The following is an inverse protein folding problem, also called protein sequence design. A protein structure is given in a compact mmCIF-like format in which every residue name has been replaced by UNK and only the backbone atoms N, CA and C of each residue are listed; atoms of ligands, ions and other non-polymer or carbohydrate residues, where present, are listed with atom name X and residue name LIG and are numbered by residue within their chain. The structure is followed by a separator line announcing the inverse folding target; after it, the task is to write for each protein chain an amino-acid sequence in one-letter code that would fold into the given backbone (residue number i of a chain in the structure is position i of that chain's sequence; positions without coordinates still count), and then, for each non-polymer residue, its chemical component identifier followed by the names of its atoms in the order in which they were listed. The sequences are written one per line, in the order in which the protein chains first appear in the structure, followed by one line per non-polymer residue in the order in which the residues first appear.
data_IF_431482533774
#
_entry.id   IF_431482533774
#
_cell.length_a   1.000
_cell.length_b   1.000
_cell.length_c   1.000
_cell.angle_alpha   90.00
_cell.angle_beta   90.00
_cell.angle_gamma   90.00
#
_symmetry.space_group_name_H-M   'P 1'
#
loop_
_entity.id
_entity.type
_entity.pdbx_description
1 polymer ?
#
# COMPACT_ATOMS: atom_id res chain seq x y z
N UNK A 1 1.30 -41.77 -50.11
CA UNK A 1 2.01 -40.44 -48.98
C UNK A 1 1.58 -39.68 -50.13
N UNK A 2 1.20 -38.62 -49.11
CA UNK A 2 1.72 -37.34 -49.77
C UNK A 2 1.71 -36.08 -48.44
N UNK A 3 2.34 -36.13 -47.68
CA UNK A 3 2.14 -34.95 -46.42
C UNK A 3 2.03 -33.98 -46.32
N UNK A 4 0.80 -33.10 -46.15
CA UNK A 4 0.52 -31.99 -46.08
C UNK A 4 1.00 -30.88 -44.99
N UNK A 5 2.89 -30.14 -45.28
CA UNK A 5 2.93 -29.93 -43.54
C UNK A 5 1.98 -28.50 -43.71
N UNK A 6 1.40 -28.36 -42.58
CA UNK A 6 0.75 -27.01 -42.26
C UNK A 6 2.40 -25.88 -42.01
N UNK A 7 2.14 -24.75 -42.29
CA UNK A 7 3.39 -23.76 -41.91
C UNK A 7 3.12 -23.36 -40.32
N UNK A 8 4.15 -23.33 -39.55
CA UNK A 8 3.87 -23.07 -38.47
C UNK A 8 3.50 -20.80 -38.48
N UNK A 9 2.63 -20.80 -38.27
CA UNK A 9 2.54 -19.26 -38.33
C UNK A 9 3.44 -19.00 -36.54
N UNK A 10 4.32 -18.60 -36.52
CA UNK A 10 4.84 -17.68 -35.32
C UNK A 10 4.14 -16.77 -35.00
N UNK A 11 2.92 -16.32 -34.18
CA UNK A 11 2.74 -15.21 -34.10
C UNK A 11 3.16 -14.52 -32.92
N UNK A 12 4.08 -13.77 -33.54
CA UNK A 12 5.08 -12.70 -32.26
C UNK A 12 4.17 -11.54 -32.10
N UNK A 13 3.65 -12.36 -30.99
CA UNK A 13 2.81 -11.41 -30.10
C UNK A 13 3.65 -10.18 -29.69
N UNK A 14 4.04 -9.00 -30.66
CA UNK A 14 4.68 -7.79 -29.35
C UNK A 14 3.28 -7.27 -28.72
N UNK A 15 3.80 -7.93 -27.47
CA UNK A 15 2.82 -6.85 -26.28
C UNK A 15 3.08 -5.75 -26.49
N UNK A 16 2.81 -4.56 -27.08
CA UNK A 16 2.63 -3.57 -27.25
C UNK A 16 2.37 -3.10 -25.28
N UNK A 17 3.15 -1.99 -24.79
CA UNK A 17 2.82 -1.65 -23.18
C UNK A 17 1.49 -0.91 -23.65
N UNK A 18 0.19 -1.05 -23.64
CA UNK A 18 -0.96 -0.41 -23.46
C UNK A 18 -0.79 0.51 -22.41
N UNK A 19 -0.61 1.35 -22.55
CA UNK A 19 -0.52 2.66 -21.71
C UNK A 19 -2.06 2.93 -21.32
N UNK A 20 -2.94 1.55 -20.76
CA UNK A 20 -4.35 1.96 -20.45
C UNK A 20 -3.92 3.22 -19.48
N UNK A 21 -4.44 4.41 -19.46
CA UNK A 21 -4.68 4.91 -18.86
C UNK A 21 -6.37 4.83 -18.58
N UNK A 22 -6.41 3.88 -18.05
CA UNK A 22 -7.85 3.37 -17.38
C UNK A 22 -7.55 3.37 -16.01
N UNK A 23 -8.99 3.52 -15.57
CA UNK A 23 -8.90 3.21 -14.16
C UNK A 23 -8.19 1.92 -13.39
N UNK A 24 -7.24 2.31 -13.59
CA UNK A 24 -7.21 0.72 -12.80
C UNK A 24 -6.68 0.95 -10.94
N UNK A 25 -7.78 -0.43 -10.98
CA UNK A 25 -7.74 -0.22 -8.88
C UNK A 25 -6.71 -0.55 -8.40
N UNK A 26 -5.61 -1.42 -9.32
CA UNK A 26 -4.22 -1.48 -8.73
C UNK A 26 -2.87 -1.15 -9.49
N UNK A 27 -1.54 -0.32 -8.92
CA UNK A 27 -0.78 0.11 -9.64
C UNK A 27 0.51 -0.59 -9.03
N UNK A 28 1.50 -0.76 -10.25
CA UNK A 28 2.88 -0.91 -10.15
C UNK A 28 3.76 0.43 -9.89
N UNK A 29 4.45 0.48 -8.69
CA UNK A 29 4.61 1.29 -8.61
C UNK A 29 6.47 1.46 -9.56
N UNK A 30 7.30 2.63 -9.83
CA UNK A 30 8.10 2.54 -10.09
C UNK A 30 9.38 2.74 -9.39
N UNK A 31 9.89 1.69 -9.84
CA UNK A 31 11.36 1.29 -9.21
C UNK A 31 12.56 2.33 -9.19
N UNK A 32 12.16 2.62 -10.68
CA UNK A 32 13.44 4.06 -10.69
C UNK A 32 13.46 5.64 -9.83
N UNK A 33 12.30 5.75 -9.05
CA UNK A 33 12.42 6.63 -8.51
C UNK A 33 13.60 6.08 -6.94
N UNK A 34 14.25 7.54 -7.26
CA UNK A 34 15.16 7.59 -6.14
C UNK A 34 14.28 7.45 -4.64
N UNK A 35 15.15 6.61 -3.59
CA UNK A 35 14.86 7.13 -2.08
C UNK A 35 14.41 5.29 -1.56
N UNK A 36 14.33 5.69 -0.24
CA UNK A 36 13.75 4.64 0.37
C UNK A 36 12.87 4.70 1.80
N UNK A 37 11.75 4.14 2.13
CA UNK A 37 11.01 4.36 3.31
C UNK A 37 11.58 3.74 4.49
N UNK A 38 12.95 3.49 4.73
CA UNK A 38 14.02 3.59 5.88
C UNK A 38 14.26 4.84 6.30
N UNK A 39 14.42 6.25 5.25
CA UNK A 39 14.64 7.12 5.70
C UNK A 39 13.74 7.91 6.83
N UNK A 40 12.72 7.38 6.88
CA UNK A 40 11.44 7.85 7.28
C UNK A 40 11.54 6.97 8.81
N UNK A 41 10.15 7.74 9.84
CA UNK A 41 10.09 7.47 11.46
C UNK A 41 8.86 7.28 11.18
N UNK A 42 7.90 6.92 12.24
CA UNK A 42 6.63 7.56 12.93
C UNK A 42 6.44 6.87 14.31
N UNK A 43 5.70 7.67 14.83
CA UNK A 43 5.57 7.71 16.48
C UNK A 43 4.20 6.59 16.71
N UNK A 44 4.46 5.42 17.38
CA UNK A 44 3.46 4.85 17.83
C UNK A 44 2.30 5.26 18.43
N UNK A 45 1.16 4.63 18.03
CA UNK A 45 -0.17 4.97 18.56
C UNK A 45 -0.22 5.55 19.90
N UNK A 46 0.40 4.64 20.47
CA UNK A 46 0.75 4.55 22.44
C UNK A 46 1.78 6.13 22.39
N UNK A 47 2.60 6.91 21.72
CA UNK A 47 3.18 7.56 21.55
C UNK A 47 4.67 7.55 22.52
N UNK A 48 4.80 6.48 23.28
CA UNK A 48 5.91 6.09 24.13
C UNK A 48 7.28 6.08 23.00
N UNK A 49 7.13 5.48 21.81
CA UNK A 49 7.96 5.01 21.33
C UNK A 49 7.58 5.98 19.25
N UNK A 50 9.27 5.75 19.02
CA UNK A 50 9.51 6.03 18.02
C UNK A 50 9.88 5.23 17.19
N UNK A 51 9.26 4.79 15.96
CA UNK A 51 9.85 3.71 15.12
C UNK A 51 10.76 4.25 13.93
N UNK A 52 11.75 3.43 13.87
CA UNK A 52 12.43 3.98 12.50
C UNK A 52 12.44 2.74 11.53
N UNK A 53 11.79 2.90 10.26
CA UNK A 53 11.70 2.25 9.42
C UNK A 53 12.82 0.75 8.62
N UNK A 54 13.78 2.41 9.11
CA UNK A 54 15.27 1.36 8.68
C UNK A 54 15.63 -0.13 9.70
N UNK A 55 14.81 -0.16 10.94
CA UNK A 55 14.81 -1.58 12.02
C UNK A 55 14.05 -2.81 11.11
N UNK A 56 13.18 -1.99 10.32
CA UNK A 56 12.32 -2.99 8.98
C UNK A 56 13.28 -3.92 8.08
N UNK A 57 14.79 -2.90 8.23
CA UNK A 57 15.21 -3.36 6.52
C UNK A 57 16.44 -4.46 7.29
N UNK A 58 16.71 -5.53 6.05
CA UNK A 58 17.10 -7.01 5.90
C UNK A 58 16.35 -8.10 7.34
N UNK A 59 15.24 -7.81 7.95
CA UNK A 59 15.12 -8.30 8.85
C UNK A 59 13.49 -9.56 8.28
N UNK A 60 13.41 -10.52 8.52
CA UNK A 60 11.72 -11.22 8.41
C UNK A 60 11.58 -10.74 9.97
N UNK A 61 10.54 -9.73 9.53
CA UNK A 61 9.69 -9.61 10.54
C UNK A 61 8.48 -10.45 11.31
N UNK A 62 8.40 -10.34 12.39
CA UNK A 62 7.12 -11.22 12.53
C UNK A 62 5.77 -10.32 12.28
N UNK A 63 5.43 -10.91 11.07
CA UNK A 63 3.92 -10.20 10.46
C UNK A 63 2.96 -10.30 11.93
N UNK A 64 2.07 -9.54 12.17
CA UNK A 64 1.15 -9.85 13.03
C UNK A 64 0.24 -10.70 12.68
N UNK A 65 0.11 -10.53 11.21
CA UNK A 65 -1.06 -11.37 10.33
C UNK A 65 -0.51 -12.52 10.33
N UNK A 66 -1.43 -13.37 10.62
CA UNK A 66 -1.23 -15.42 10.97
C UNK A 66 -0.79 -15.48 9.77
N UNK A 67 -1.32 -15.46 8.23
CA UNK A 67 -0.73 -16.05 7.08
C UNK A 67 -0.24 -15.63 6.15
N UNK A 68 -0.15 -14.68 6.15
CA UNK A 68 2.09 -14.56 5.42
C UNK A 68 3.28 -13.64 6.72
N UNK A 69 2.82 -14.27 8.34
CA UNK A 69 3.83 -14.27 8.57
C UNK A 69 5.15 -14.50 8.36
N UNK A 70 4.76 -16.08 8.24
CA UNK A 70 5.96 -16.98 7.89
C UNK A 70 6.97 -16.23 6.52
N UNK A 71 5.99 -15.28 5.48
CA UNK A 71 7.11 -14.97 4.57
C UNK A 71 7.47 -13.49 4.74
N UNK A 72 7.82 -13.24 6.13
CA UNK A 72 8.07 -11.60 6.81
C UNK A 72 7.03 -10.67 6.11
N UNK A 73 5.97 -10.94 6.02
CA UNK A 73 5.18 -9.82 5.82
C UNK A 73 5.02 -8.59 7.26
N UNK A 74 4.81 -7.23 6.88
CA UNK A 74 4.33 -6.79 8.02
C UNK A 74 3.29 -5.26 7.98
N UNK A 75 2.55 -5.35 8.71
CA UNK A 75 1.33 -4.55 8.31
C UNK A 75 1.53 -2.76 8.95
N UNK A 76 1.24 -1.91 8.61
CA UNK A 76 1.78 -0.92 9.35
C UNK A 76 0.63 0.36 9.33
N UNK A 77 -0.32 0.75 10.17
CA UNK A 77 -1.65 1.31 10.06
C UNK A 77 -1.09 2.45 10.65
N UNK A 78 -2.07 3.50 9.71
CA UNK A 78 -1.77 4.91 9.98
C UNK A 78 -3.15 5.75 10.07
N UNK A 79 -3.39 5.92 10.97
CA UNK A 79 -4.84 6.34 11.40
C UNK A 79 -5.13 7.84 11.00
N UNK A 80 -6.59 8.43 10.28
CA UNK A 80 -6.63 9.58 9.36
C UNK A 80 -7.81 10.09 9.26
N UNK A 81 -7.93 11.45 9.73
CA UNK A 81 -9.38 11.83 9.62
C UNK A 81 -9.96 12.47 8.32
N UNK A 82 -8.81 12.74 7.72
CA UNK A 82 -9.37 13.27 6.46
C UNK A 82 -9.81 13.18 5.47
N UNK A 83 -10.38 12.09 5.71
CA UNK A 83 -11.57 11.81 4.85
C UNK A 83 -13.09 11.08 5.36
N UNK A 84 -14.13 12.07 4.85
CA UNK A 84 -15.03 11.97 6.06
C UNK A 84 -15.28 12.30 6.79
N UNK A 85 -14.45 12.48 7.80
CA UNK A 85 -14.16 13.00 9.30
C UNK A 85 -14.57 11.30 10.14
N UNK A 86 -13.88 10.06 9.38
CA UNK A 86 -14.07 9.16 9.70
C UNK A 86 -12.99 8.74 10.88
N UNK A 87 -12.22 9.21 11.25
CA UNK A 87 -11.40 8.94 12.67
C UNK A 87 -11.34 9.88 13.26
N UNK A 88 -12.55 10.63 14.03
CA UNK A 88 -12.56 11.63 14.74
C UNK A 88 -12.05 11.49 16.12
N UNK A 89 -12.23 10.17 16.93
CA UNK A 89 -11.63 10.31 17.97
C UNK A 89 -10.16 10.67 18.46
N UNK A 90 -9.39 10.64 19.38
CA UNK A 90 -8.37 11.03 20.11
C UNK A 90 -7.67 10.08 20.44
N UNK A 91 -5.93 10.38 20.28
CA UNK A 91 -5.09 9.36 20.28
C UNK A 91 -5.11 8.02 20.96
N UNK A 92 -6.03 8.60 22.56
CA UNK A 92 -6.44 7.47 23.38
C UNK A 92 -7.71 6.78 23.41
N UNK A 93 -8.46 7.01 22.38
CA UNK A 93 -9.56 7.03 22.21
C UNK A 93 -10.14 5.62 20.92
N UNK A 94 -8.84 5.61 19.83
CA UNK A 94 -8.62 4.54 18.76
C UNK A 94 -9.12 3.66 18.99
N UNK A 95 -7.83 2.67 20.01
CA UNK A 95 -8.15 1.64 20.16
C UNK A 95 -9.39 0.81 21.04
N UNK A 96 -9.80 1.49 21.82
CA UNK A 96 -11.13 1.54 22.96
C UNK A 96 -12.36 1.58 21.69
N UNK A 97 -12.33 2.29 20.18
CA UNK A 97 -13.16 2.17 19.59
C UNK A 97 -12.93 1.28 18.53
N UNK A 98 -12.16 0.84 18.06
CA UNK A 98 -12.08 -0.70 17.92
C UNK A 98 -12.25 -1.41 18.28
N UNK A 99 -12.57 -1.69 19.85
CA UNK A 99 -12.44 -2.91 20.82
C UNK A 99 -13.96 -2.98 20.76
N UNK A 100 -14.05 -2.01 21.11
CA UNK A 100 -16.04 -1.41 21.50
C UNK A 100 -17.18 -1.10 20.47
N UNK A 101 -16.48 -0.78 19.94
CA UNK A 101 -17.35 -0.04 19.13
C UNK A 101 -17.87 -0.59 17.34
N UNK A 102 -16.36 -0.16 16.89
CA UNK A 102 -16.61 -0.62 15.47
C UNK A 102 -14.93 -0.88 15.08
N UNK A 103 -14.29 -2.25 14.55
CA UNK A 103 -15.18 -3.69 14.36
C UNK A 103 -16.07 -3.96 15.76
N UNK A 104 -15.79 -3.75 17.14
CA UNK A 104 -16.31 -4.10 18.51
C UNK A 104 -15.88 -5.46 18.47
N UNK A 105 -16.42 -6.42 19.41
CA UNK A 105 -16.30 -7.68 20.24
C UNK A 105 -15.32 -7.88 20.27
N UNK A 106 -14.70 -6.95 21.06
CA UNK A 106 -13.42 -7.03 21.64
C UNK A 106 -12.09 -7.24 20.53
N UNK A 107 -12.21 -6.43 19.67
CA UNK A 107 -11.07 -6.75 18.67
C UNK A 107 -10.09 -6.14 18.85
N UNK A 108 -8.85 -6.11 18.45
CA UNK A 108 -7.94 -5.89 18.96
C UNK A 108 -6.68 -6.17 17.47
N UNK A 109 -6.46 -5.07 17.01
CA UNK A 109 -5.56 -4.94 15.89
C UNK A 109 -4.11 -5.91 16.06
N UNK A 110 -3.63 -6.74 15.23
CA UNK A 110 -2.60 -7.41 15.32
C UNK A 110 -2.24 -6.81 14.41
N UNK A 111 -2.00 -5.44 14.05
CA UNK A 111 -0.66 -4.72 13.52
C UNK A 111 -0.14 -3.68 14.45
N UNK A 112 1.00 -2.84 13.95
CA UNK A 112 1.45 -1.92 14.86
C UNK A 112 0.58 -0.40 13.65
N UNK A 113 -0.13 0.25 15.14
CA UNK A 113 -0.92 1.38 14.71
C UNK A 113 0.25 2.72 15.26
N UNK A 114 0.44 3.28 14.28
CA UNK A 114 0.93 5.13 14.54
C UNK A 114 -0.14 6.08 15.35
N UNK A 115 0.53 7.16 15.64
CA UNK A 115 -0.19 8.19 15.64
C UNK A 115 -0.58 8.82 14.33
N UNK A 116 -2.47 9.12 15.07
CA UNK A 116 -2.83 10.21 13.68
C UNK A 116 -2.39 11.01 13.06
N UNK A 117 -2.63 11.18 12.18
CA UNK A 117 -1.60 12.27 11.02
C UNK A 117 -2.60 12.49 9.80
N UNK A 118 -1.99 13.27 9.03
CA UNK A 118 -2.45 13.66 7.46
C UNK A 118 -1.88 12.65 7.13
N UNK A 119 -2.45 12.47 5.34
CA UNK A 119 -1.70 11.60 4.39
C UNK A 119 -1.78 12.47 3.20
N UNK A 120 -2.29 13.28 3.16
CA UNK A 120 -2.50 14.40 2.31
C UNK A 120 -2.47 15.92 2.35
N UNK A 121 -2.14 16.96 1.57
CA UNK A 121 -2.50 18.72 1.88
C UNK A 121 -0.85 18.95 2.30
N UNK A 122 -0.81 19.81 2.96
CA UNK A 122 0.05 20.43 2.94
C UNK A 122 0.92 20.00 4.58
N UNK A 123 0.20 19.39 5.05
CA UNK A 123 0.86 19.06 6.69
C UNK A 123 0.92 17.36 6.56
N UNK A 124 0.84 17.07 5.13
CA UNK A 124 0.96 15.35 5.21
C UNK A 124 2.09 14.88 5.76
N UNK A 125 2.21 13.87 6.18
CA UNK A 125 3.95 13.16 6.72
C UNK A 125 4.29 12.49 6.19
N UNK A 126 5.68 12.98 5.97
CA UNK A 126 6.52 12.71 5.11
C UNK A 126 6.98 11.30 3.99
N UNK A 127 6.54 10.48 4.54
CA UNK A 127 6.45 9.42 4.34
C UNK A 127 5.25 8.56 2.99
N UNK A 128 4.19 9.52 3.43
CA UNK A 128 2.78 9.52 2.47
C UNK A 128 3.87 10.60 1.10
N UNK A 129 3.67 11.47 1.47
CA UNK A 129 4.87 12.43 0.49
C UNK A 129 5.35 11.24 -1.06
N UNK A 130 6.22 10.53 0.03
CA UNK A 130 7.22 9.47 -0.89
C UNK A 130 6.71 8.49 -1.04
N UNK A 131 5.74 7.81 -0.62
CA UNK A 131 4.44 6.39 -1.14
C UNK A 131 3.93 7.12 -2.75
N UNK A 132 3.31 8.24 -1.89
CA UNK A 132 2.47 8.63 -3.29
C UNK A 132 3.66 9.30 -4.94
N UNK A 133 4.47 9.69 -4.32
CA UNK A 133 5.58 9.84 -5.52
C UNK A 133 5.91 9.03 -6.25
N UNK A 134 6.17 8.11 -5.31
CA UNK A 134 6.51 6.25 -6.07
C UNK A 134 5.89 5.56 -6.86
N UNK A 135 4.28 5.91 -6.84
CA UNK A 135 3.58 5.30 -7.24
C UNK A 135 2.47 5.44 -8.05
N UNK A 136 1.73 5.28 -9.86
CA UNK A 136 1.26 6.22 -10.03
C UNK A 136 -0.11 6.12 -9.21
N UNK A 137 -1.16 7.43 -9.57
CA UNK A 137 -2.53 7.11 -8.63
C UNK A 137 -3.34 6.08 -9.04
N UNK A 138 -4.27 5.19 -8.41
CA UNK A 138 -5.39 4.77 -8.05
C UNK A 138 -6.73 5.25 -8.52
N UNK A 139 -7.53 4.69 -9.29
CA UNK A 139 -8.96 5.40 -9.65
C UNK A 139 -8.83 6.71 -9.99
N UNK A 140 -10.21 7.45 -10.05
CA UNK A 140 -10.13 8.20 -11.05
C UNK A 140 -9.45 9.47 -10.17
N UNK A 141 -9.71 10.86 -11.23
CA UNK A 141 -9.50 11.62 -10.33
C UNK A 141 -10.12 12.30 -9.46
N UNK A 142 -9.58 13.03 -8.72
CA UNK A 142 -10.18 14.18 -7.92
C UNK A 142 -11.29 14.73 -7.87
N UNK A 143 -12.23 15.00 -7.76
CA UNK A 143 -13.58 15.63 -7.49
C UNK A 143 -13.90 15.48 -6.18
N UNK A 144 -13.86 16.74 -5.56
CA UNK A 144 -14.47 17.13 -3.87
C UNK A 144 -15.83 17.47 -3.79
N UNK A 145 -17.16 17.44 -5.18
CA UNK A 145 -18.21 17.87 -4.83
C UNK A 145 -19.42 17.60 -3.93
N UNK A 146 -18.63 16.85 -3.10
CA UNK A 146 -19.53 16.25 -1.95
C UNK A 146 -18.84 17.40 -0.76
N UNK A 147 -17.49 17.74 -0.65
CA UNK A 147 -17.46 18.54 0.41
C UNK A 147 -16.42 17.37 1.32
N UNK A 148 -16.06 16.46 1.35
CA UNK A 148 -16.02 15.43 2.03
C UNK A 148 -14.83 14.92 2.40
N UNK A 149 -13.50 15.70 1.33
CA UNK A 149 -12.21 15.57 1.89
C UNK A 149 -11.89 17.11 2.25
N UNK A 150 -11.01 16.78 3.56
CA UNK A 150 -10.39 17.64 4.44
C UNK A 150 -9.03 18.01 4.46
N UNK A 151 -8.73 18.20 3.41
CA UNK A 151 -7.19 18.79 2.81
C UNK A 151 -6.99 19.96 1.42
N UNK A 152 -5.86 20.70 1.81
CA UNK A 152 -5.77 21.32 0.50
C UNK A 152 -4.21 21.51 0.71
N UNK A 153 -3.61 21.50 -0.81
CA UNK A 153 -4.37 21.56 -1.94
C UNK A 153 -4.56 19.79 -2.10
N UNK A 154 -5.63 20.25 -3.19
CA UNK A 154 -5.83 18.49 -4.23
C UNK A 154 -4.67 18.55 -4.83
N UNK A 155 -4.04 17.25 -5.15
CA UNK A 155 -3.36 16.61 -5.99
C UNK A 155 -3.85 15.83 -6.85
N UNK A 156 -3.37 15.14 -8.04
CA UNK A 156 -3.79 13.94 -8.24
C UNK A 156 -3.07 12.77 -8.00
N UNK A 157 -2.28 12.88 -7.20
CA UNK A 157 -1.37 11.38 -6.40
C UNK A 157 -2.09 11.18 -5.21
N UNK A 158 -2.87 12.14 -4.46
CA UNK A 158 -3.32 12.20 -3.40
C UNK A 158 -4.01 10.88 -2.98
N UNK A 159 -4.19 10.54 -1.90
CA UNK A 159 -4.64 9.30 -1.20
C UNK A 159 -5.69 9.48 -1.67
N UNK A 160 -7.40 8.57 -2.17
CA UNK A 160 -8.03 8.67 -2.74
C UNK A 160 -9.27 8.87 -1.35
N UNK A 161 -9.34 7.56 -0.50
CA UNK A 161 -10.29 7.26 0.46
C UNK A 161 -9.17 6.55 1.43
N UNK A 162 -10.33 6.45 2.80
CA UNK A 162 -10.14 5.36 3.65
C UNK A 162 -9.41 4.10 3.51
N UNK A 163 -8.25 3.65 3.60
CA UNK A 163 -7.74 1.83 3.05
C UNK A 163 -7.57 2.13 2.12
N UNK A 164 -7.14 3.26 1.56
CA UNK A 164 -5.67 2.79 0.15
C UNK A 164 -4.67 2.05 0.91
N UNK A 165 -3.60 1.09 -0.21
CA UNK A 165 -2.99 0.27 0.42
C UNK A 165 -1.58 0.47 -0.76
N UNK A 166 -0.39 0.33 0.26
CA UNK A 166 0.98 0.13 -0.50
C UNK A 166 1.58 -0.60 -0.66
N UNK A 167 2.45 -1.50 -0.60
CA UNK A 167 3.38 -2.44 -0.79
C UNK A 167 4.63 -1.88 -0.97
N UNK A 168 5.63 -2.13 -0.32
CA UNK A 168 6.98 -1.90 0.14
C UNK A 168 7.44 -3.08 0.16
N UNK A 169 8.85 -2.59 -0.90
CA UNK A 169 9.72 -4.49 -0.68
C UNK A 169 10.75 -4.33 0.32
N UNK A 170 11.57 -5.44 0.16
CA UNK A 170 12.45 -5.56 1.70
C UNK A 170 13.47 -5.10 1.31
N UNK A 171 13.69 -3.74 0.29
CA UNK A 171 15.04 -2.73 -0.16
C UNK A 171 14.22 -1.65 0.00
N UNK A 172 13.12 -1.63 0.89
CA UNK A 172 11.97 -0.49 1.25
C UNK A 172 11.63 0.68 0.27
N UNK A 173 11.89 0.72 -1.13
CA UNK A 173 11.17 0.71 -2.25
C UNK A 173 9.89 0.25 -2.38
N UNK A 174 8.61 1.25 -2.53
CA UNK A 174 7.04 0.87 -3.02
C UNK A 174 7.47 -0.38 -4.59
N UNK A 175 6.24 -1.06 -4.17
CA UNK A 175 6.50 -2.01 -5.72
C UNK A 175 4.55 -2.08 -5.79
N UNK A 176 3.84 -1.69 -4.95
CA UNK A 176 2.49 -1.83 -5.79
C UNK A 176 1.44 -0.89 -4.76
N UNK A 177 0.28 -0.41 -5.28
CA UNK A 177 -0.32 0.94 -4.76
C UNK A 177 -1.73 0.05 -5.09
N UNK A 178 -2.67 -0.34 -4.34
CA UNK A 178 -4.53 -0.63 -4.35
C UNK A 178 -5.11 0.55 -3.93
N UNK A 179 -6.31 0.83 -4.75
CA UNK A 179 -7.59 1.60 -4.07
C UNK A 179 -8.03 0.95 -3.41
N UNK A 180 -9.02 1.80 -2.42
CA UNK A 180 -9.16 1.29 -1.28
C UNK A 180 -10.31 -0.01 -1.58
N UNK A 181 -10.84 0.09 -2.91
CA UNK A 181 -12.30 -1.13 -3.34
C UNK A 181 -11.59 -1.86 -3.42
N UNK A 182 -10.01 -2.44 -3.67
CA UNK A 182 -9.21 -4.23 -3.90
C UNK A 182 -9.57 -4.84 -2.77
N UNK A 183 -10.05 -5.74 -3.22
CA UNK A 183 -10.37 -7.03 -2.58
C UNK A 183 -9.48 -7.48 -1.52
N UNK A 184 -8.86 -7.86 -0.57
CA UNK A 184 -8.35 -8.59 0.88
C UNK A 184 -7.35 -9.78 -0.72
N UNK A 185 -8.57 -10.78 -0.89
CA UNK A 185 -7.64 -11.88 -1.60
C UNK A 185 -7.07 -11.58 -2.50
N UNK A 186 -7.32 -10.92 -3.69
CA UNK A 186 -6.62 -10.23 -4.74
C UNK A 186 -5.25 -9.27 -3.84
N UNK A 187 -4.99 -8.81 -3.36
CA UNK A 187 -3.82 -8.47 -2.85
C UNK A 187 -3.09 -8.97 -2.34
N UNK A 188 -3.62 -10.05 -1.28
CA UNK A 188 -3.11 -11.30 -1.05
C UNK A 188 -2.25 -12.20 -2.15
N UNK A 189 -3.00 -12.25 -3.64
CA UNK A 189 -2.16 -12.70 -4.42
C UNK A 189 -1.35 -12.35 -4.81
N UNK A 190 -1.43 -11.20 -5.37
CA UNK A 190 -0.35 -9.98 -5.40
C UNK A 190 0.59 -9.92 -4.80
N UNK A 191 1.08 -10.16 -3.81
CA UNK A 191 2.03 -9.97 -2.46
C UNK A 191 2.74 -11.46 -2.51
N UNK A 192 1.68 -12.71 -3.13
CA UNK A 192 2.64 -13.46 -3.05
C UNK A 192 2.96 -13.80 -4.12
N UNK A 193 2.57 -13.39 -5.54
CA UNK A 193 2.87 -13.18 -6.87
C UNK A 193 4.88 -12.66 -6.71
N UNK A 194 4.59 -11.59 -6.12
CA UNK A 194 5.38 -10.65 -5.91
C UNK A 194 7.22 -11.67 -4.94
N UNK A 195 6.32 -12.16 -3.77
CA UNK A 195 7.46 -12.80 -3.00
C UNK A 195 7.77 -13.84 -3.90
N UNK A 196 6.99 -14.80 -4.62
CA UNK A 196 7.68 -15.59 -5.45
C UNK A 196 8.45 -15.09 -6.46
N UNK A 197 8.29 -14.37 -7.07
CA UNK A 197 9.45 -13.45 -8.08
C UNK A 197 11.02 -12.96 -7.39
N UNK A 198 10.67 -12.57 -5.93
CA UNK A 198 11.90 -12.43 -5.66
C UNK A 198 12.66 -13.40 -5.14
N UNK A 199 11.88 -14.64 -4.61
CA UNK A 199 12.48 -15.42 -4.76
C UNK A 199 13.32 -16.39 -5.67
N UNK A 200 12.52 -16.34 -7.22
CA UNK A 200 12.83 -16.65 -8.21
C UNK A 200 14.23 -16.05 -8.32
N UNK A 201 14.26 -14.09 -8.12
CA UNK A 201 15.60 -13.71 -9.11
C UNK A 201 17.02 -13.92 -7.85
N UNK A 202 16.45 -14.32 -6.26
CA UNK A 202 17.47 -14.60 -5.40
C UNK A 202 18.23 -15.94 -5.91
N UNK A 203 17.63 -17.01 -6.31
CA UNK A 203 18.04 -18.53 -6.44
C UNK A 203 18.77 -18.63 -7.89
N UNK A 204 18.40 -17.78 -8.87
CA UNK A 204 19.32 -17.99 -10.26
C UNK A 204 20.06 -16.40 -10.36
N UNK A 205 20.48 -15.87 -9.33
CA UNK A 205 21.93 -14.88 -9.41
C UNK A 205 23.02 -15.40 -9.20
#
# INVERSE_FOLDING_TARGET
MMSVLLPLLLLLGLLRPCTAVGDSLTQSCDASIDGTIYKYQARTLNGNHTINFSDYAGKKLNALHEELKPDGLTILGFPCNQFGKQEPGQRHEILPALKHVRPGNGFVPNFLLFEKGDVNGRDEQAVFTFLKSSCPPVGENFYNPYGRLFWEPLKLSDIKWNFEKFLVGPNGKPVMRWHPSVNISEIRSDIRRHLFQLYTQQVFQ
#
